data_IF_609864049887
#
_entry.id   IF_609864049887
#
_cell.length_a   1.000
_cell.length_b   1.000
_cell.length_c   1.000
_cell.angle_alpha   90.00
_cell.angle_beta   90.00
_cell.angle_gamma   90.00
#
_symmetry.space_group_name_H-M   'P 1'
#
loop_
_entity.id
_entity.type
_entity.pdbx_description
1 polymer ?
#
# COMPACT_ATOMS: atom_id res chain seq x y z
N UNK A 1 0.02 -21.80 5.52
CA UNK A 1 -0.85 -21.28 5.02
C UNK A 1 -1.54 -20.52 6.62
N UNK A 2 -1.98 -18.99 6.60
CA UNK A 2 -1.91 -18.80 8.03
C UNK A 2 -3.49 -18.11 7.43
N UNK A 3 -4.52 -18.38 8.58
CA UNK A 3 -5.97 -17.51 8.11
C UNK A 3 -6.59 -17.08 9.61
N UNK A 4 -7.17 -16.13 9.57
CA UNK A 4 -8.20 -15.44 10.62
C UNK A 4 -9.25 -14.86 10.04
N UNK A 5 -10.01 -14.82 11.35
CA UNK A 5 -11.65 -14.52 10.74
C UNK A 5 -11.66 -13.02 10.90
N UNK A 6 -11.64 -11.88 10.76
CA UNK A 6 -11.93 -10.35 10.21
C UNK A 6 -13.28 -10.36 11.04
N UNK A 7 -13.24 -9.33 12.43
CA UNK A 7 -13.97 -8.40 12.81
C UNK A 7 -13.88 -6.83 11.96
N UNK A 8 -14.92 -6.76 11.06
CA UNK A 8 -15.20 -5.77 10.36
C UNK A 8 -15.57 -4.63 11.22
N UNK A 9 -14.60 -3.09 11.18
CA UNK A 9 -15.31 -2.11 11.88
C UNK A 9 -15.60 -1.19 10.85
N UNK A 10 -15.40 0.31 11.23
CA UNK A 10 -16.10 1.08 9.49
C UNK A 10 -15.80 1.04 8.39
N UNK A 11 -16.19 1.63 7.96
CA UNK A 11 -15.89 2.08 6.35
C UNK A 11 -16.14 3.22 5.65
N UNK A 12 -15.02 3.79 5.33
CA UNK A 12 -14.63 5.30 4.55
C UNK A 12 -14.44 5.10 3.22
N UNK A 13 -15.35 6.19 2.61
CA UNK A 13 -14.99 6.35 1.31
C UNK A 13 -13.99 8.18 1.71
N UNK A 14 -12.46 8.02 1.19
CA UNK A 14 -11.87 8.59 1.20
C UNK A 14 -11.14 9.23 -0.19
N UNK A 15 -10.93 10.81 -0.64
CA UNK A 15 -10.34 11.12 -0.99
C UNK A 15 -9.27 11.93 -0.97
N UNK A 16 -8.00 11.85 -1.99
CA UNK A 16 -6.93 12.38 -1.77
C UNK A 16 -6.58 13.05 -3.01
N UNK A 17 -6.65 14.57 -2.52
CA UNK A 17 -6.79 15.60 -3.61
C UNK A 17 -5.47 15.85 -4.63
N UNK A 18 -5.61 17.17 -5.48
CA UNK A 18 -4.10 16.98 -6.52
C UNK A 18 -3.46 17.68 -5.60
N UNK A 19 -1.88 16.94 -5.88
CA UNK A 19 -0.34 17.82 -5.34
C UNK A 19 -0.52 16.93 -3.84
N UNK A 20 -1.21 16.20 -3.27
CA UNK A 20 -1.32 15.29 -2.49
C UNK A 20 0.38 14.46 -2.25
N UNK A 21 0.86 13.72 -1.38
CA UNK A 21 1.46 12.77 -0.88
C UNK A 21 0.51 11.52 -0.44
N UNK A 22 0.31 10.20 -1.62
CA UNK A 22 -0.97 9.44 -1.34
C UNK A 22 -0.47 8.72 0.24
N UNK A 23 0.94 8.45 0.64
CA UNK A 23 1.09 7.78 2.03
C UNK A 23 1.45 8.81 3.11
N UNK A 24 1.49 10.54 3.37
CA UNK A 24 1.15 11.31 3.95
C UNK A 24 -0.64 11.18 4.45
N UNK A 25 -0.99 10.90 3.02
CA UNK A 25 -2.21 11.56 3.06
C UNK A 25 -3.47 10.24 3.80
N UNK A 26 -2.83 9.35 3.59
CA UNK A 26 -3.42 7.78 4.09
C UNK A 26 -3.05 7.43 5.77
N UNK A 27 -1.41 8.48 6.13
CA UNK A 27 -1.05 8.41 7.65
C UNK A 27 -1.77 8.89 8.31
N UNK A 28 -2.07 10.68 7.53
CA UNK A 28 -2.98 11.15 8.58
C UNK A 28 -4.52 10.68 8.41
N UNK A 29 -5.41 10.30 7.41
CA UNK A 29 -6.61 9.96 7.30
C UNK A 29 -6.59 8.99 8.80
N UNK A 30 -6.01 8.18 8.48
CA UNK A 30 -5.47 6.47 9.34
C UNK A 30 -5.38 7.11 10.87
N UNK A 31 -4.16 8.41 11.31
CA UNK A 31 -4.63 9.38 12.43
C UNK A 31 -5.43 9.60 13.19
N UNK A 32 -6.13 10.43 11.83
CA UNK A 32 -7.35 11.73 12.48
C UNK A 32 -8.50 10.94 12.43
N UNK A 33 -9.15 9.51 12.73
CA UNK A 33 -9.87 8.93 12.95
C UNK A 33 -9.53 7.78 13.45
N UNK A 34 -8.39 7.45 13.92
CA UNK A 34 -8.03 6.14 14.89
C UNK A 34 -8.49 4.83 14.24
N UNK A 35 -8.03 4.62 12.20
CA UNK A 35 -7.90 3.96 12.34
C UNK A 35 -6.33 2.74 12.08
N UNK A 36 -6.29 2.15 12.62
CA UNK A 36 -5.04 0.48 13.03
C UNK A 36 -4.83 0.25 12.10
N UNK A 37 -6.11 -0.59 11.41
CA UNK A 37 -5.51 -1.70 10.46
C UNK A 37 -6.88 -1.77 9.79
N UNK A 38 -6.68 -2.59 8.58
CA UNK A 38 -8.09 -2.70 7.45
C UNK A 38 -7.17 -3.21 6.44
N UNK A 39 -8.19 -2.97 5.28
CA UNK A 39 -7.61 -2.89 3.93
C UNK A 39 -8.42 -2.28 2.91
N UNK A 40 -8.01 -1.97 2.00
CA UNK A 40 -8.18 -1.16 0.78
C UNK A 40 -8.43 -2.09 -0.37
N UNK A 41 -9.75 -2.66 0.11
CA UNK A 41 -10.47 -3.42 -1.41
C UNK A 41 -9.68 -2.67 -2.78
N UNK A 42 -9.79 -2.07 -3.06
CA UNK A 42 -9.76 -1.08 -4.26
C UNK A 42 -9.67 0.41 -3.86
N UNK A 43 -8.91 0.95 -4.62
CA UNK A 43 -8.52 2.41 -5.32
C UNK A 43 -8.17 2.53 -6.55
N UNK A 44 -9.19 3.49 -6.94
CA UNK A 44 -8.68 4.03 -8.43
C UNK A 44 -7.97 5.71 -8.15
N UNK A 45 -7.03 5.84 -9.35
CA UNK A 45 -6.14 7.34 -8.83
C UNK A 45 -5.47 7.73 -9.77
N UNK A 46 -5.42 8.58 -10.19
CA UNK A 46 -4.31 9.30 -11.43
C UNK A 46 -2.70 10.01 -10.33
N UNK A 47 -2.11 9.43 -10.79
CA UNK A 47 -0.62 10.18 -10.30
C UNK A 47 -0.10 10.65 -11.36
N UNK A 48 0.75 12.05 -10.76
CA UNK A 48 1.38 12.40 -11.77
C UNK A 48 3.18 12.14 -11.80
N UNK A 49 3.58 11.08 -10.82
CA UNK A 49 4.43 10.44 -10.59
C UNK A 49 4.45 9.40 -9.63
N UNK A 50 4.73 7.89 -10.14
CA UNK A 50 4.49 6.81 -8.82
C UNK A 50 5.81 6.41 -8.61
N UNK A 51 6.51 5.97 -8.08
CA UNK A 51 7.66 4.93 -7.90
C UNK A 51 7.14 3.60 -7.47
N UNK A 52 7.49 2.71 -7.91
CA UNK A 52 7.00 1.36 -8.22
C UNK A 52 8.39 0.34 -7.76
N UNK A 53 8.08 -0.94 -7.36
CA UNK A 53 9.62 -2.19 -7.16
C UNK A 53 9.28 -2.77 -8.75
N UNK A 54 10.50 -2.43 -9.19
CA UNK A 54 10.97 -3.09 -10.37
C UNK A 54 12.49 -2.53 -10.80
N UNK A 55 13.41 -3.19 -11.63
CA UNK A 55 14.63 -2.80 -12.65
C UNK A 55 14.67 -3.00 -14.01
N UNK A 56 15.32 -2.55 -14.62
CA UNK A 56 15.95 -2.60 -15.99
C UNK A 56 17.35 -3.59 -15.65
N UNK A 57 17.75 -3.43 -15.40
CA UNK A 57 19.15 -4.41 -14.39
C UNK A 57 19.11 -6.09 -14.42
N UNK A 58 18.02 -6.67 -14.50
CA UNK A 58 17.82 -7.72 -14.44
C UNK A 58 17.97 -8.37 -12.64
N UNK A 59 17.50 -9.54 -12.48
CA UNK A 59 17.69 -9.80 -11.25
C UNK A 59 18.86 -10.94 -10.99
N UNK A 60 19.75 -10.12 -9.40
CA UNK A 60 20.89 -10.94 -9.25
C UNK A 60 19.80 -12.55 -8.51
N UNK A 61 19.23 -11.97 -7.73
CA UNK A 61 19.17 -12.68 -6.33
C UNK A 61 17.10 -12.96 -6.77
N UNK A 62 16.63 -13.75 -7.52
CA UNK A 62 14.92 -13.42 -8.18
C UNK A 62 14.51 -13.68 -6.60
N UNK A 63 15.04 -14.40 -5.73
CA UNK A 63 14.50 -14.97 -4.26
C UNK A 63 14.19 -13.85 -3.75
N UNK A 64 14.62 -13.04 -3.73
CA UNK A 64 14.85 -11.43 -2.49
C UNK A 64 14.32 -10.27 -3.04
N UNK A 65 13.50 -9.36 -2.04
CA UNK A 65 12.92 -8.42 -2.34
C UNK A 65 14.05 -7.21 -2.71
N UNK A 66 13.47 -6.65 -4.22
CA UNK A 66 14.32 -5.83 -4.71
C UNK A 66 13.67 -4.20 -4.18
N UNK A 67 14.82 -3.81 -3.89
CA UNK A 67 14.62 -2.36 -3.32
C UNK A 67 14.90 -1.23 -4.23
N UNK A 68 15.40 -1.44 -5.49
CA UNK A 68 15.22 -0.75 -6.84
C UNK A 68 13.71 -0.54 -7.37
N UNK A 69 13.81 1.24 -7.84
CA UNK A 69 12.62 1.48 -8.06
C UNK A 69 12.32 2.06 -9.51
N UNK A 70 11.16 1.91 -10.18
CA UNK A 70 11.00 2.29 -11.11
C UNK A 70 10.01 3.45 -10.77
N UNK A 71 10.07 4.68 -11.63
CA UNK A 71 9.95 5.49 -11.24
C UNK A 71 8.49 5.43 -13.00
N UNK A 72 7.62 5.35 -12.65
CA UNK A 72 6.55 5.88 -13.80
C UNK A 72 5.37 7.39 -13.67
N UNK A 73 5.81 8.01 -14.79
CA UNK A 73 4.70 9.23 -14.96
C UNK A 73 3.21 9.55 -15.35
N UNK A 74 2.34 10.35 -14.85
CA UNK A 74 0.88 10.60 -15.70
C UNK A 74 0.40 9.00 -15.55
N UNK A 75 0.13 8.42 -14.77
CA UNK A 75 -0.49 7.08 -14.74
C UNK A 75 -2.11 7.35 -14.28
N UNK A 76 -2.39 6.50 -14.62
CA UNK A 76 -4.04 5.85 -14.50
C UNK A 76 -3.45 5.14 -13.73
N UNK A 77 -4.59 5.02 -12.40
CA UNK A 77 -3.62 3.72 -11.17
C UNK A 77 -5.20 3.06 -10.57
N UNK A 78 -5.14 1.78 -10.79
CA UNK A 78 -5.92 0.83 -10.17
C UNK A 78 -5.15 -0.48 -8.92
N UNK A 79 -5.47 0.11 -7.91
CA UNK A 79 -4.35 -0.82 -6.43
C UNK A 79 -5.57 -0.90 -5.63
N UNK A 80 -4.82 -1.59 -4.35
CA UNK A 80 -5.33 -2.10 -3.14
C UNK A 80 -4.62 -2.75 -2.25
N UNK A 81 -4.68 -2.72 -1.27
CA UNK A 81 -3.39 -3.01 -0.12
C UNK A 81 -4.10 -3.59 1.30
N UNK A 82 -3.64 -3.89 1.93
CA UNK A 82 -3.81 -3.92 3.41
C UNK A 82 -2.89 -3.20 4.32
N UNK A 83 -3.88 -2.56 5.78
CA UNK A 83 -3.57 -1.87 7.07
C UNK A 83 -2.91 -2.81 7.83
N UNK A 84 -1.63 -2.65 7.81
CA UNK A 84 -1.82 -3.35 10.03
C UNK A 84 -0.86 -2.58 10.42
N UNK A 85 -0.61 -2.20 12.09
CA UNK A 85 0.16 -1.47 12.81
C UNK A 85 1.32 -1.75 12.87
N UNK A 86 2.54 -1.07 13.72
CA UNK A 86 3.84 -0.77 14.33
C UNK A 86 2.59 -0.99 15.51
N UNK A 87 3.47 -2.32 16.39
CA UNK A 87 2.86 -2.01 17.67
C UNK A 87 3.65 -1.36 18.95
N UNK A 88 4.69 -1.12 18.40
CA UNK A 88 5.62 -0.28 19.26
C UNK A 88 5.88 0.97 18.83
N UNK A 89 5.65 1.78 17.68
CA UNK A 89 5.49 3.30 17.58
C UNK A 89 4.11 3.49 17.19
N UNK A 90 3.06 2.37 16.98
CA UNK A 90 1.69 3.00 16.73
C UNK A 90 1.64 3.59 15.04
N UNK A 91 2.08 3.33 14.59
CA UNK A 91 2.41 3.98 13.09
C UNK A 91 1.45 2.62 12.21
N UNK A 92 0.90 3.35 11.16
CA UNK A 92 0.53 2.37 10.11
C UNK A 92 1.86 2.19 8.78
N UNK A 93 1.47 0.73 8.30
CA UNK A 93 2.53 0.08 8.03
C UNK A 93 1.60 -0.40 6.85
N UNK A 94 1.32 0.52 5.52
CA UNK A 94 0.68 0.25 4.60
C UNK A 94 1.46 -0.63 3.38
N UNK A 95 0.60 -1.90 2.67
CA UNK A 95 1.26 -3.11 1.87
C UNK A 95 0.37 -2.86 0.65
N UNK A 96 0.86 -1.48 -0.37
CA UNK A 96 -0.13 -0.77 -1.05
C UNK A 96 0.69 -2.10 -3.36
N UNK A 97 -0.59 -2.18 -3.37
CA UNK A 97 0.26 -2.69 -5.26
C UNK A 97 -0.99 -2.05 -5.69
N UNK A 98 -0.46 -1.85 -7.23
CA UNK A 98 -1.32 -1.29 -8.30
C UNK A 98 -0.77 -2.03 -9.62
N UNK A 99 -1.94 -1.89 -9.91
CA UNK A 99 -1.46 -1.76 -11.74
C UNK A 99 -1.98 0.00 -12.40
N UNK A 100 -1.12 -0.01 -12.76
CA UNK A 100 -1.02 1.63 -13.75
C UNK A 100 -1.45 1.84 -15.32
N UNK A 101 -1.42 2.19 -15.92
CA UNK A 101 -1.74 2.64 -17.51
C UNK A 101 -1.77 3.98 -17.79
N UNK A 102 -0.06 4.09 -18.49
CA UNK A 102 0.81 5.36 -18.60
C UNK A 102 0.44 6.30 -19.97
N UNK A 103 -0.27 7.34 -19.42
CA UNK A 103 -1.12 8.70 -19.91
C UNK A 103 -0.11 8.25 -21.55
N UNK A 104 1.16 8.88 -20.88
CA UNK A 104 2.09 8.97 -22.25
C UNK A 104 2.65 7.68 -23.65
N UNK A 105 1.78 6.85 -23.16
CA UNK A 105 3.02 6.01 -23.84
C UNK A 105 1.39 4.81 -24.48
N UNK A 106 0.69 5.36 -24.85
CA UNK A 106 -0.93 4.76 -24.96
C UNK A 106 -1.11 3.59 -23.69
N UNK A 107 -1.43 4.19 -23.22
CA UNK A 107 -1.59 2.89 -21.35
C UNK A 107 -1.40 1.66 -21.46
N UNK A 108 0.19 1.83 -21.85
CA UNK A 108 1.26 0.72 -21.63
C UNK A 108 0.93 0.73 -20.10
N UNK A 109 1.14 -0.89 -19.55
CA UNK A 109 1.14 -1.56 -18.54
C UNK A 109 1.97 -1.30 -17.78
N UNK A 110 2.22 -0.89 -16.52
CA UNK A 110 2.77 -0.95 -15.35
C UNK A 110 2.35 -1.70 -14.13
N UNK A 111 3.01 -2.53 -13.11
CA UNK A 111 2.19 -3.42 -11.81
C UNK A 111 3.56 -3.62 -11.22
N UNK A 112 3.14 -3.22 -10.08
CA UNK A 112 4.14 -3.81 -8.56
C UNK A 112 3.49 -3.26 -7.44
N UNK A 113 4.69 -3.57 -6.17
CA UNK A 113 4.43 -3.14 -4.76
C UNK A 113 4.38 -1.21 -4.98
N UNK A 114 3.47 -0.30 -4.79
CA UNK A 114 4.00 1.05 -4.36
C UNK A 114 4.53 1.23 -3.53
N UNK A 115 5.38 2.26 -3.39
CA UNK A 115 6.58 3.02 -2.58
C UNK A 115 6.70 4.19 -2.41
N UNK A 116 6.11 5.24 -3.69
CA UNK A 116 5.77 6.29 -3.12
C UNK A 116 4.44 7.07 -4.48
N UNK A 117 3.42 8.15 -4.32
CA UNK A 117 3.14 8.47 -5.60
C UNK A 117 2.21 10.11 -4.71
N UNK A 118 2.27 10.70 -6.37
CA UNK A 118 2.03 11.96 -5.68
C UNK A 118 0.44 11.92 -6.58
N UNK A 119 -0.17 12.28 -6.14
CA UNK A 119 -2.01 12.37 -6.89
C UNK A 119 -2.24 13.42 -7.55
N UNK A 120 -2.34 13.10 -8.89
CA UNK A 120 -2.80 14.33 -10.24
C UNK A 120 -4.12 14.18 -9.75
N UNK A 121 -5.14 15.12 -9.67
CA UNK A 121 -6.48 15.01 -9.75
C UNK A 121 -7.40 14.75 -8.39
N UNK A 122 -7.03 13.65 -8.26
CA UNK A 122 -7.81 12.45 -7.40
C UNK A 122 -7.24 11.70 -7.15
N UNK A 123 -7.32 10.77 -6.21
CA UNK A 123 -7.57 9.33 -5.50
C UNK A 123 -8.63 9.01 -4.71
N UNK A 124 -9.40 8.09 -5.27
CA UNK A 124 -10.80 7.13 -4.69
C UNK A 124 -10.62 6.38 -3.84
N UNK A 125 -10.53 6.24 -2.57
CA UNK A 125 -10.05 4.69 -1.75
C UNK A 125 -11.22 4.51 -1.07
N UNK A 126 -11.81 3.37 -1.05
CA UNK A 126 -12.64 2.91 0.32
C UNK A 126 -11.63 2.07 1.02
N UNK A 127 -11.92 2.47 2.75
CA UNK A 127 -11.09 1.84 3.68
C UNK A 127 -12.10 1.34 4.55
N UNK A 128 -11.56 0.11 4.25
CA UNK A 128 -12.50 -1.32 5.13
C UNK A 128 -11.61 -1.21 6.75
N UNK A 129 -12.21 -0.87 7.89
CA UNK A 129 -11.57 -1.05 9.20
C UNK A 129 -11.36 -2.46 9.53
N UNK A 130 -10.48 -2.96 10.32
CA UNK A 130 -10.41 -4.25 11.00
C UNK A 130 -10.45 -3.89 12.63
N UNK A 131 -11.28 -4.55 13.29
CA UNK A 131 -10.98 -4.59 14.31
C UNK A 131 -10.69 -5.50 15.60
N UNK A 132 -10.49 -6.71 14.37
CA UNK A 132 -10.02 -7.98 15.59
C UNK A 132 -10.02 -8.95 14.22
N UNK A 133 -8.53 -9.65 14.86
CA UNK A 133 -7.60 -9.65 15.70
C UNK A 133 -7.01 -8.88 15.25
N UNK A 134 -5.59 -8.26 16.02
CA UNK A 134 -4.69 -7.30 15.91
C UNK A 134 -3.84 -8.03 14.40
N UNK A 135 -3.67 -6.91 13.42
CA UNK A 135 -2.51 -6.67 11.80
C UNK A 135 -1.31 -6.55 12.51
N UNK A 136 -0.43 -7.07 12.30
CA UNK A 136 0.59 -6.40 12.83
C UNK A 136 2.08 -7.24 11.41
N UNK A 137 3.12 -6.43 11.31
CA UNK A 137 3.97 -6.70 10.59
C UNK A 137 5.33 -7.15 11.04
N UNK A 138 5.76 -8.41 11.59
CA UNK A 138 6.77 -8.88 12.14
C UNK A 138 7.97 -9.24 11.03
N UNK A 139 9.15 -8.29 10.80
CA UNK A 139 10.23 -9.24 10.38
C UNK A 139 10.67 -10.30 10.40
N UNK A 140 10.83 -11.16 9.15
CA UNK A 140 10.88 -12.31 9.16
C UNK A 140 12.67 -12.67 9.04
N UNK A 141 13.37 -12.73 10.13
CA UNK A 141 15.21 -13.23 9.74
C UNK A 141 15.37 -14.00 8.67
N UNK A 142 14.18 -14.98 8.70
CA UNK A 142 14.81 -16.25 8.23
C UNK A 142 14.26 -16.14 6.53
N UNK A 143 13.55 -15.10 6.06
CA UNK A 143 12.88 -14.55 4.98
C UNK A 143 13.82 -13.39 4.18
N UNK A 144 14.64 -12.96 4.47
CA UNK A 144 15.46 -11.12 4.09
C UNK A 144 15.18 -10.49 4.44
N UNK A 145 14.63 -10.58 6.04
CA UNK A 145 13.69 -9.63 6.98
C UNK A 145 12.44 -8.67 6.48
N UNK A 146 11.49 -9.68 5.39
CA UNK A 146 10.77 -8.69 5.07
C UNK A 146 9.69 -8.60 6.43
N UNK A 147 8.62 -8.09 6.09
CA UNK A 147 7.83 -7.46 6.91
C UNK A 147 6.70 -8.04 6.30
N UNK A 148 6.46 -9.17 7.26
CA UNK A 148 4.88 -9.96 6.84
C UNK A 148 3.55 -10.01 7.52
N UNK A 149 2.49 -9.94 7.30
CA UNK A 149 1.07 -9.86 7.85
C UNK A 149 1.02 -10.97 8.15
N UNK A 150 0.88 -10.50 9.46
CA UNK A 150 0.16 -11.37 10.34
C UNK A 150 -0.68 -11.19 11.58
N UNK A 151 -1.82 -12.25 11.82
CA UNK A 151 -2.86 -12.00 12.72
C UNK A 151 -2.54 -12.41 14.14
N UNK A 152 -3.27 -11.69 14.93
CA UNK A 152 -3.49 -11.80 16.18
C UNK A 152 -2.10 -11.15 17.04
N UNK A 153 -2.03 -11.99 18.53
CA UNK A 153 -1.55 -11.22 19.82
C UNK A 153 0.14 -11.34 19.27
N UNK A 154 0.63 -9.89 19.58
CA UNK A 154 2.15 -9.65 19.12
C UNK A 154 2.95 -10.76 19.93
N UNK A 155 3.67 -11.86 19.25
CA UNK A 155 4.64 -12.67 19.72
C UNK A 155 6.01 -11.81 20.57
#
# INVERSE_FOLDING_TARGET
MRASELTLGRTFGVTFEHGEDFFDALTAFCKDNDVRQGYIPMFIGAFSEAEIVGTCNGLTHPEQPLWDRTRVEFVEALGGGTLAHDPATGLILPHIHLAAGLKGEDADGRTSHLLNARVQFLSELLIMEVTGPTMTRPRNPDLYDVPLLTFGPTA
#
